data_IF_221928925178
#
_entry.id   IF_221928925178
#
_cell.length_a   1.000
_cell.length_b   1.000
_cell.length_c   1.000
_cell.angle_alpha   90.00
_cell.angle_beta   90.00
_cell.angle_gamma   90.00
#
_symmetry.space_group_name_H-M   'P 1'
#
loop_
_entity.id
_entity.type
_entity.pdbx_description
1 polymer ?
#
# COMPACT_ATOMS: atom_id res chain seq x y z
N UNK A 1 -27.36 19.43 -7.68
CA UNK A 1 -27.64 19.71 -5.99
C UNK A 1 -27.58 17.97 -5.93
N UNK A 2 -26.76 18.08 -4.62
CA UNK A 2 -26.40 16.92 -4.23
C UNK A 2 -27.45 16.79 -3.02
N UNK A 3 -28.59 15.53 -3.32
CA UNK A 3 -29.65 15.36 -2.71
C UNK A 3 -29.05 14.40 -1.34
N UNK A 4 -28.75 14.88 -0.33
CA UNK A 4 -27.93 14.61 1.12
C UNK A 4 -29.43 13.36 1.42
N UNK A 5 -28.93 11.85 1.46
CA UNK A 5 -29.74 11.09 1.80
C UNK A 5 -30.22 11.27 3.25
N UNK A 6 -31.65 11.52 4.00
CA UNK A 6 -31.94 11.36 4.94
C UNK A 6 -30.99 10.79 6.45
N UNK A 7 -30.47 11.54 7.15
CA UNK A 7 -30.15 10.60 8.86
C UNK A 7 -30.94 9.81 9.08
N UNK A 8 -31.00 8.91 9.47
CA UNK A 8 -31.99 7.48 10.34
C UNK A 8 -31.50 7.70 10.99
N UNK A 9 -32.42 8.56 11.97
CA UNK A 9 -32.30 8.74 13.66
C UNK A 9 -32.73 7.71 14.54
N UNK A 10 -31.89 6.77 15.24
CA UNK A 10 -32.06 5.13 16.23
C UNK A 10 -33.04 6.09 17.20
N UNK A 11 -33.74 4.82 17.89
CA UNK A 11 -34.40 4.91 18.91
C UNK A 11 -33.97 5.42 20.55
N UNK A 12 -32.56 5.23 20.11
CA UNK A 12 -31.84 6.09 21.01
C UNK A 12 -31.14 7.54 20.98
N UNK A 13 -31.87 8.29 19.82
CA UNK A 13 -31.98 9.96 19.38
C UNK A 13 -30.21 10.15 19.20
N UNK A 14 -29.58 9.84 19.12
CA UNK A 14 -28.20 9.61 18.70
C UNK A 14 -27.63 9.51 16.69
N UNK A 15 -28.09 10.53 16.73
CA UNK A 15 -27.34 10.74 15.45
C UNK A 15 -25.60 10.54 14.51
N UNK A 16 -26.31 9.17 13.84
CA UNK A 16 -24.62 8.56 13.59
C UNK A 16 -24.09 9.60 12.50
N UNK A 17 -22.57 9.65 12.08
CA UNK A 17 -21.97 10.57 11.20
C UNK A 17 -21.62 10.27 10.40
N UNK A 18 -21.87 10.90 8.95
CA UNK A 18 -21.32 9.67 7.91
C UNK A 18 -19.59 10.05 7.68
N UNK A 19 -19.22 8.92 6.90
CA UNK A 19 -17.85 9.01 7.09
C UNK A 19 -17.40 8.19 5.52
N UNK A 20 -16.27 8.41 4.87
CA UNK A 20 -15.99 7.68 4.06
C UNK A 20 -15.36 6.59 4.53
N UNK A 21 -15.14 5.37 4.11
CA UNK A 21 -14.40 4.24 3.77
C UNK A 21 -13.40 4.16 4.42
N UNK A 22 -12.52 5.05 3.03
CA UNK A 22 -10.89 5.08 3.55
C UNK A 22 -10.64 5.59 5.11
N UNK A 23 -11.35 7.12 5.04
CA UNK A 23 -11.21 8.05 6.78
C UNK A 23 -11.63 6.95 7.91
N UNK A 24 -12.70 6.04 7.71
CA UNK A 24 -13.01 5.08 8.60
C UNK A 24 -12.29 4.14 9.18
N UNK A 25 -11.42 3.44 8.23
CA UNK A 25 -10.34 2.50 8.01
C UNK A 25 -8.61 3.48 8.59
N UNK A 26 -8.95 4.83 8.42
CA UNK A 26 -7.63 5.64 9.07
C UNK A 26 -8.31 5.81 10.39
N UNK A 27 -9.25 6.22 10.68
CA UNK A 27 -9.73 6.27 12.11
C UNK A 27 -9.52 4.57 12.83
N UNK A 28 -10.17 3.80 12.49
CA UNK A 28 -10.31 2.63 13.12
C UNK A 28 -8.78 2.12 13.45
N UNK A 29 -7.72 2.06 12.28
CA UNK A 29 -6.16 1.57 12.54
C UNK A 29 -5.38 2.93 13.11
N UNK A 30 -5.71 3.59 12.80
CA UNK A 30 -4.23 4.77 13.27
C UNK A 30 -4.72 5.91 14.29
N UNK A 31 -6.08 6.08 14.31
CA UNK A 31 -6.40 7.19 15.77
C UNK A 31 -6.92 5.60 17.19
N UNK A 32 -7.90 4.92 16.53
CA UNK A 32 -7.88 4.14 17.83
C UNK A 32 -7.05 2.81 17.96
N UNK A 33 -5.97 2.63 17.07
CA UNK A 33 -5.24 2.11 17.12
C UNK A 33 -5.71 0.21 17.21
N UNK A 34 -7.11 -0.17 16.71
CA UNK A 34 -7.12 -1.45 16.20
C UNK A 34 -6.15 -2.39 15.75
N UNK A 35 -6.53 -3.66 16.34
CA UNK A 35 -5.46 -4.24 15.87
C UNK A 35 -6.50 -5.81 14.66
N UNK A 36 -5.90 -6.13 13.36
CA UNK A 36 -6.12 -7.35 12.89
C UNK A 36 -6.06 -8.30 13.36
N UNK A 37 -6.85 -9.34 14.16
CA UNK A 37 -6.19 -10.55 14.67
C UNK A 37 -7.17 -11.53 13.90
N UNK A 38 -6.75 -12.41 13.34
CA UNK A 38 -6.98 -13.21 12.30
C UNK A 38 -7.25 -14.82 12.88
N UNK A 39 -8.22 -15.21 12.66
CA UNK A 39 -8.41 -16.34 13.86
C UNK A 39 -7.93 -17.75 13.06
N UNK A 40 -6.28 -17.96 13.78
CA UNK A 40 -6.21 -19.41 13.40
C UNK A 40 -5.56 -19.75 15.08
N UNK A 41 -6.40 -21.52 14.33
CA UNK A 41 -5.98 -22.26 15.42
C UNK A 41 -4.27 -22.78 16.06
N UNK A 42 -3.77 -22.18 15.29
CA UNK A 42 -2.41 -21.88 15.48
C UNK A 42 -1.55 -21.07 15.87
N UNK A 43 -1.89 -19.71 15.81
CA UNK A 43 -0.89 -18.51 15.92
C UNK A 43 -0.85 -18.06 17.22
N UNK A 44 -1.06 -18.70 18.39
CA UNK A 44 -0.24 -18.94 19.56
C UNK A 44 1.09 -19.72 19.45
N UNK A 45 1.37 -19.84 18.75
CA UNK A 45 3.07 -20.49 18.48
C UNK A 45 3.96 -20.25 19.16
N UNK A 46 4.30 -20.08 19.85
CA UNK A 46 5.54 -19.54 21.27
C UNK A 46 6.83 -19.50 20.25
N UNK A 47 6.85 -18.76 19.65
CA UNK A 47 8.32 -18.86 18.36
C UNK A 47 8.51 -17.87 17.50
N UNK A 48 7.70 -16.61 17.43
CA UNK A 48 7.73 -15.70 16.12
C UNK A 48 8.50 -14.10 16.83
N UNK A 49 9.52 -14.61 17.13
CA UNK A 49 10.91 -13.12 16.99
C UNK A 49 10.26 -11.68 18.00
N UNK A 50 9.17 -11.62 18.18
CA UNK A 50 8.59 -10.69 19.17
C UNK A 50 9.71 -10.89 20.35
N UNK A 51 10.28 -9.80 20.61
CA UNK A 51 11.33 -9.69 21.81
C UNK A 51 9.81 -8.75 22.47
N UNK A 52 9.74 -10.25 23.90
CA UNK A 52 8.87 -9.34 24.63
C UNK A 52 8.47 -8.34 25.27
N UNK A 53 7.71 -7.42 25.40
CA UNK A 53 7.38 -6.23 26.14
C UNK A 53 8.54 -6.20 27.67
N UNK A 54 8.91 -7.62 28.20
CA UNK A 54 9.75 -7.13 29.51
C UNK A 54 10.81 -7.43 29.21
N UNK A 55 11.70 -8.02 27.77
CA UNK A 55 13.27 -7.96 27.24
C UNK A 55 12.96 -6.40 26.94
N UNK A 56 12.31 -5.51 26.21
CA UNK A 56 12.53 -4.81 25.80
C UNK A 56 12.32 -3.53 27.31
N UNK A 57 11.50 -3.63 27.68
CA UNK A 57 11.58 -2.78 29.76
C UNK A 57 12.67 -3.30 30.08
N UNK A 58 13.51 -4.44 29.92
CA UNK A 58 14.86 -4.86 30.66
C UNK A 58 16.01 -3.81 29.70
N UNK A 59 15.80 -3.95 28.54
CA UNK A 59 16.92 -3.39 28.03
C UNK A 59 16.75 -1.83 27.68
N UNK A 60 15.54 -1.12 28.16
CA UNK A 60 15.34 0.58 28.52
C UNK A 60 15.57 0.77 29.46
N UNK A 61 15.28 -0.14 30.69
CA UNK A 61 15.57 -0.04 31.91
C UNK A 61 17.47 0.24 32.45
N UNK A 62 17.81 -0.73 31.45
CA UNK A 62 19.65 -0.55 31.20
C UNK A 62 20.01 1.11 31.12
N UNK A 63 18.84 1.86 30.40
CA UNK A 63 19.36 3.11 30.18
C UNK A 63 19.29 4.18 30.83
N UNK A 64 18.53 3.79 32.14
CA UNK A 64 18.05 4.33 33.62
C UNK A 64 16.67 5.01 33.50
N UNK A 65 15.89 4.49 32.36
CA UNK A 65 14.28 5.26 32.37
C UNK A 65 13.24 4.63 32.83
N UNK A 66 13.01 4.88 33.80
CA UNK A 66 11.51 3.96 34.21
C UNK A 66 10.38 4.04 33.61
N UNK A 67 9.83 3.25 33.05
CA UNK A 67 8.80 3.74 32.28
C UNK A 67 7.20 3.39 33.22
N UNK A 68 7.11 4.30 33.25
CA UNK A 68 5.49 4.29 34.03
C UNK A 68 4.56 3.82 33.18
N UNK A 69 3.94 2.23 33.71
CA UNK A 69 2.68 1.92 33.50
C UNK A 69 3.01 2.14 31.68
N UNK A 70 2.72 0.59 31.19
CA UNK A 70 2.16 -0.10 30.33
C UNK A 70 0.88 -0.58 30.21
N UNK A 71 -0.40 -0.41 29.56
CA UNK A 71 -1.13 -0.81 29.20
C UNK A 71 -2.33 -0.22 27.38
N UNK A 72 -2.92 -1.13 27.15
CA UNK A 72 -2.93 -0.72 25.99
C UNK A 72 -4.95 -0.54 26.37
N UNK A 73 -5.81 0.93 25.96
CA UNK A 73 -6.37 0.71 26.31
C UNK A 73 -7.50 0.08 25.40
N UNK A 74 -8.89 -0.46 25.16
CA UNK A 74 -9.62 -1.55 24.47
C UNK A 74 -9.76 -0.26 23.18
N UNK A 75 -9.98 -0.43 22.00
CA UNK A 75 -10.22 0.41 20.66
C UNK A 75 -11.60 0.32 20.68
N UNK A 76 -12.24 1.74 20.40
CA UNK A 76 -13.82 1.76 20.07
C UNK A 76 -14.45 0.14 19.40
N UNK A 77 -15.55 0.20 20.18
CA UNK A 77 -16.44 -0.96 19.57
C UNK A 77 -16.55 -1.19 18.36
N UNK A 78 -17.04 0.66 17.34
CA UNK A 78 -17.33 0.27 15.76
C UNK A 78 -15.37 -0.10 15.43
N UNK A 79 -14.36 0.33 15.94
CA UNK A 79 -13.29 -0.19 15.46
C UNK A 79 -12.96 -1.25 15.53
N UNK A 80 -13.24 -2.15 16.59
CA UNK A 80 -13.19 -3.42 16.59
C UNK A 80 -14.23 -4.07 15.56
N UNK A 81 -15.33 -3.92 15.09
CA UNK A 81 -16.09 -4.38 13.91
C UNK A 81 -15.40 -3.90 12.66
N UNK A 82 -14.67 -2.97 13.00
CA UNK A 82 -14.22 -2.43 11.07
C UNK A 82 -12.89 -3.32 11.62
N UNK A 83 -12.04 -3.88 12.28
CA UNK A 83 -11.12 -4.50 12.00
C UNK A 83 -11.66 -6.15 12.30
N UNK A 84 -12.80 -6.04 12.70
CA UNK A 84 -12.98 -7.77 12.72
C UNK A 84 -13.76 -8.05 10.74
N UNK A 85 -14.16 -6.94 9.77
CA UNK A 85 -14.47 -7.14 9.13
C UNK A 85 -13.57 -7.04 7.62
N UNK A 86 -12.22 -6.26 8.26
CA UNK A 86 -10.88 -6.28 7.64
C UNK A 86 -10.05 -7.84 7.62
N UNK A 87 -9.89 -8.38 8.85
CA UNK A 87 -9.98 -9.85 9.27
C UNK A 87 -10.53 -11.12 8.19
N UNK A 88 -11.49 -10.80 8.08
CA UNK A 88 -12.40 -11.42 7.07
C UNK A 88 -12.21 -11.59 5.60
N UNK A 89 -11.85 -10.76 5.49
CA UNK A 89 -11.67 -10.13 3.38
C UNK A 89 -11.70 -11.28 2.93
N UNK A 90 -12.68 -11.38 2.12
CA UNK A 90 -12.35 -12.23 1.00
C UNK A 90 -11.29 -12.70 0.12
N UNK A 91 -10.94 -14.42 -0.51
CA UNK A 91 -9.48 -14.48 -1.14
C UNK A 91 -9.62 -13.52 -2.52
N UNK A 92 -10.40 -13.48 -2.87
CA UNK A 92 -11.01 -12.61 -4.23
C UNK A 92 -10.46 -11.42 -4.28
N UNK A 93 -10.66 -10.24 -3.03
CA UNK A 93 -10.22 -9.43 -3.18
C UNK A 93 -8.43 -9.23 -1.94
N UNK A 94 -7.75 -10.41 -2.12
CA UNK A 94 -6.53 -10.55 -1.49
C UNK A 94 -6.43 -11.05 -0.61
N UNK A 95 -7.63 -11.77 0.58
CA UNK A 95 -7.35 -12.04 1.48
C UNK A 95 -6.44 -11.12 2.54
N UNK A 96 -6.27 -12.33 3.78
CA UNK A 96 -5.17 -11.66 4.85
C UNK A 96 -4.40 -10.80 4.36
N UNK A 97 -3.26 -11.15 3.21
CA UNK A 97 -2.07 -9.71 2.79
C UNK A 97 -2.81 -8.98 2.50
N UNK A 98 -3.93 -8.58 1.76
CA UNK A 98 -4.78 -7.58 1.42
C UNK A 98 -5.36 -6.50 2.79
N UNK A 99 -5.54 -7.89 3.61
CA UNK A 99 -6.23 -7.01 5.12
C UNK A 99 -5.01 -6.16 5.66
N UNK A 100 -3.54 -7.07 6.07
CA UNK A 100 -2.58 -6.43 6.80
C UNK A 100 -1.82 -5.09 5.88
N UNK A 101 -2.17 -5.31 4.24
CA UNK A 101 -1.66 -3.92 3.66
C UNK A 101 -2.51 -2.76 3.95
N UNK A 102 -4.13 -3.08 4.04
CA UNK A 102 -5.07 -2.23 4.61
C UNK A 102 -5.10 -0.87 5.91
N UNK A 103 -4.61 -2.37 7.04
CA UNK A 103 -4.34 -1.80 8.07
C UNK A 103 -3.33 -0.59 8.03
N UNK A 104 -2.48 -1.36 6.93
CA UNK A 104 -0.82 -0.43 7.20
C UNK A 104 -0.84 0.77 6.80
N UNK A 105 -1.92 0.67 5.74
CA UNK A 105 -1.31 1.87 4.82
C UNK A 105 -2.69 2.93 5.15
N UNK A 106 -3.21 2.30 6.36
CA UNK A 106 -4.50 3.33 6.98
C UNK A 106 -3.54 3.90 8.42
N UNK A 107 -3.10 3.08 8.67
CA UNK A 107 -1.77 3.77 9.47
C UNK A 107 -1.37 5.01 9.26
N UNK A 108 -0.70 4.43 8.21
CA UNK A 108 0.41 6.04 7.47
C UNK A 108 -0.62 6.81 7.12
N UNK A 109 -2.12 6.79 6.86
CA UNK A 109 -2.58 7.48 6.17
C UNK A 109 -2.19 7.50 4.90
N UNK A 110 -1.96 6.40 3.66
CA UNK A 110 -1.54 6.41 2.63
C UNK A 110 -2.25 5.79 1.80
N UNK A 111 -2.43 5.40 0.32
CA UNK A 111 -2.77 4.54 -0.44
C UNK A 111 -1.37 3.75 -1.49
N UNK A 112 -1.61 2.71 -2.28
CA UNK A 112 -1.31 1.82 -2.59
C UNK A 112 -0.45 2.82 -3.72
N UNK A 113 0.60 3.16 -4.28
CA UNK A 113 1.57 3.52 -5.48
C UNK A 113 0.98 3.02 -6.64
N UNK A 114 0.87 3.69 -7.47
CA UNK A 114 -0.37 3.55 -8.75
C UNK A 114 0.09 4.42 -10.22
N UNK A 115 1.81 4.56 -9.56
CA UNK A 115 2.34 5.45 -10.55
C UNK A 115 1.23 6.56 -11.31
N UNK A 116 0.99 7.07 -11.04
CA UNK A 116 0.41 8.75 -11.05
C UNK A 116 0.82 9.57 -11.98
N UNK A 117 0.59 9.86 -13.30
CA UNK A 117 1.74 10.68 -13.94
C UNK A 117 3.32 10.19 -14.29
N UNK A 118 3.45 9.06 -14.21
CA UNK A 118 4.69 8.20 -14.41
C UNK A 118 5.26 8.32 -16.11
N UNK A 119 6.43 9.30 -16.19
CA UNK A 119 6.83 9.29 -17.66
C UNK A 119 7.88 8.27 -17.77
N UNK A 120 7.73 7.17 -18.39
CA UNK A 120 8.78 6.37 -18.43
C UNK A 120 10.61 6.79 -19.55
N UNK A 121 11.62 6.99 -18.82
CA UNK A 121 12.38 7.67 -19.49
C UNK A 121 13.51 6.11 -19.91
N UNK A 122 14.54 6.11 -21.09
CA UNK A 122 14.97 5.26 -21.60
C UNK A 122 16.43 6.12 -21.01
N UNK A 123 16.99 5.06 -20.09
CA UNK A 123 18.21 5.33 -19.69
C UNK A 123 19.20 3.80 -20.07
N UNK A 124 20.35 4.54 -20.25
CA UNK A 124 21.03 3.17 -20.06
C UNK A 124 21.33 2.29 -18.85
N UNK A 125 21.60 1.09 -19.10
CA UNK A 125 21.54 0.10 -18.45
C UNK A 125 22.24 0.23 -16.96
N UNK A 126 23.66 0.46 -17.23
CA UNK A 126 24.40 1.34 -16.33
C UNK A 126 25.50 1.95 -16.47
N UNK A 127 26.10 2.38 -15.24
CA UNK A 127 27.18 3.41 -15.87
C UNK A 127 28.62 3.40 -15.29
N UNK A 128 29.42 3.65 -15.91
CA UNK A 128 30.80 3.28 -15.58
C UNK A 128 31.19 4.88 -15.25
N UNK A 129 31.81 4.86 -13.58
CA UNK A 129 32.35 5.81 -13.39
C UNK A 129 33.52 6.05 -13.38
N UNK A 130 34.45 7.18 -13.83
CA UNK A 130 36.03 7.63 -14.08
C UNK A 130 36.33 8.99 -13.47
N UNK A 131 37.43 9.54 -13.15
CA UNK A 131 38.14 10.58 -12.42
C UNK A 131 37.52 11.58 -13.75
N UNK A 132 37.20 11.20 -15.13
CA UNK A 132 36.95 12.62 -15.79
C UNK A 132 35.08 12.83 -16.05
N UNK A 133 34.17 11.68 -15.09
CA UNK A 133 33.00 11.83 -14.92
C UNK A 133 32.26 10.42 -15.28
N UNK A 134 31.17 10.23 -15.67
CA UNK A 134 29.80 9.43 -15.91
C UNK A 134 30.06 9.25 -17.44
N UNK A 135 30.40 7.93 -17.59
CA UNK A 135 30.35 7.06 -19.34
C UNK A 135 29.20 5.76 -19.25
N UNK A 136 28.38 5.75 -19.68
CA UNK A 136 27.21 4.66 -20.08
C UNK A 136 28.03 3.52 -20.31
N UNK A 137 27.73 1.85 -19.72
CA UNK A 137 28.17 0.68 -20.11
C UNK A 137 28.47 0.40 -21.51
N UNK A 138 29.09 0.19 -22.17
CA UNK A 138 28.77 -0.59 -23.46
C UNK A 138 29.84 -1.69 -23.74
N UNK A 139 28.94 -2.70 -24.50
CA UNK A 139 28.85 -3.71 -24.77
C UNK A 139 29.35 -4.17 -26.20
N UNK A 140 30.11 -5.32 -26.41
CA UNK A 140 30.87 -5.75 -27.89
C UNK A 140 29.56 -7.02 -28.43
N UNK A 141 29.03 -6.42 -29.40
CA UNK A 141 28.10 -7.18 -30.31
C UNK A 141 28.93 -8.21 -31.25
N UNK A 142 29.75 -7.77 -31.56
CA UNK A 142 31.06 -8.29 -32.57
C UNK A 142 31.73 -8.08 -33.20
N UNK A 143 32.87 -8.04 -34.32
CA UNK A 143 33.53 -7.71 -34.50
C UNK A 143 33.11 -7.84 -36.55
N UNK A 144 33.05 -6.19 -36.90
CA UNK A 144 32.94 -6.77 -38.37
C UNK A 144 34.23 -6.00 -39.19
N UNK A 145 34.50 -6.54 -40.09
CA UNK A 145 35.57 -6.44 -41.11
C UNK A 145 35.12 -5.08 -42.65
N UNK A 146 35.99 -4.21 -42.15
CA UNK A 146 35.72 -3.05 -43.31
C UNK A 146 36.63 -3.60 -44.50
N UNK A 147 35.92 -3.70 -45.14
CA UNK A 147 36.70 -3.96 -46.93
C UNK A 147 36.74 -2.59 -47.40
N UNK A 148 36.23 -1.51 -47.31
CA UNK A 148 36.03 -0.71 -48.06
C UNK A 148 37.63 -0.14 -48.67
N UNK A 149 38.78 -0.43 -47.66
CA UNK A 149 39.81 0.30 -48.05
C UNK A 149 40.94 -0.89 -48.71
N UNK A 150 42.08 -0.26 -48.81
CA UNK A 150 43.44 -1.08 -49.32
C UNK A 150 43.45 -2.35 -48.43
N UNK A 151 43.24 -2.30 -46.83
CA UNK A 151 43.72 -2.90 -46.38
C UNK A 151 42.31 -3.42 -45.17
N UNK A 152 42.14 -4.48 -44.83
CA UNK A 152 41.20 -5.42 -44.30
C UNK A 152 40.89 -4.75 -42.87
N UNK A 153 40.16 -3.75 -42.41
CA UNK A 153 40.11 -3.51 -40.90
C UNK A 153 39.45 -4.00 -39.79
N UNK A 154 39.56 -4.68 -39.00
CA UNK A 154 38.36 -5.37 -37.97
C UNK A 154 37.90 -4.07 -37.27
N UNK A 155 36.58 -4.03 -36.71
CA UNK A 155 36.00 -2.79 -36.20
C UNK A 155 35.31 -3.38 -35.26
N UNK A 156 35.24 -3.59 -33.49
CA UNK A 156 34.52 -3.85 -32.06
C UNK A 156 32.72 -2.93 -32.70
N UNK A 157 31.93 -3.86 -33.13
CA UNK A 157 30.78 -3.04 -33.14
C UNK A 157 30.20 -3.22 -30.89
N UNK A 158 30.18 -1.52 -30.88
CA UNK A 158 29.78 -1.49 -29.71
C UNK A 158 28.30 -1.11 -29.44
N UNK A 159 27.91 -1.56 -28.54
CA UNK A 159 26.22 -0.64 -28.25
C UNK A 159 26.08 -0.70 -26.90
N UNK A 160 25.49 0.88 -26.57
CA UNK A 160 24.76 0.74 -24.98
C UNK A 160 23.55 -0.20 -24.88
N UNK A 161 23.30 -1.13 -23.77
CA UNK A 161 22.08 -1.65 -22.97
C UNK A 161 21.38 -0.31 -23.08
N UNK A 162 20.03 -0.21 -23.06
CA UNK A 162 18.91 1.07 -22.42
C UNK A 162 17.95 0.24 -21.69
N UNK A 163 17.37 0.58 -20.94
CA UNK A 163 16.14 0.08 -19.82
C UNK A 163 15.17 0.94 -19.82
N UNK A 164 13.86 1.09 -19.61
CA UNK A 164 13.37 2.36 -19.22
C UNK A 164 12.93 1.77 -17.67
N UNK A 165 12.61 3.03 -17.22
CA UNK A 165 12.34 3.24 -16.10
C UNK A 165 11.26 4.33 -15.72
N UNK A 166 10.22 4.39 -14.94
CA UNK A 166 9.75 2.61 -14.43
C UNK A 166 9.38 1.73 -15.32
N UNK A 167 9.69 0.84 -15.30
CA UNK A 167 9.77 -0.24 -16.40
C UNK A 167 8.38 -1.00 -16.52
N UNK A 168 7.95 -0.86 -17.65
CA UNK A 168 6.22 -1.00 -17.95
C UNK A 168 5.45 -2.33 -17.21
N UNK A 169 5.92 -3.31 -16.46
CA UNK A 169 5.44 -4.55 -15.90
C UNK A 169 5.83 -4.07 -14.28
N UNK A 170 6.41 -2.84 -13.83
CA UNK A 170 6.44 -2.50 -12.37
C UNK A 170 5.13 -1.47 -12.65
N UNK A 171 4.85 -0.47 -13.25
CA UNK A 171 3.77 0.50 -13.74
C UNK A 171 2.26 -0.44 -13.33
N UNK A 172 2.76 -1.78 -14.52
CA UNK A 172 1.25 -2.71 -14.70
C UNK A 172 0.98 -3.31 -13.13
N UNK A 173 1.97 -3.74 -12.51
CA UNK A 173 1.55 -4.57 -11.56
C UNK A 173 1.21 -4.02 -10.09
N UNK A 174 1.82 -2.58 -9.84
CA UNK A 174 1.11 -1.06 -8.53
C UNK A 174 0.27 -1.38 -8.97
N UNK A 175 -0.33 -0.89 -10.53
CA UNK A 175 -1.98 -0.61 -10.82
C UNK A 175 -2.87 -2.03 -10.54
N UNK A 176 -2.52 -3.02 -10.79
CA UNK A 176 -2.97 -4.21 -10.32
C UNK A 176 -3.63 -4.16 -8.78
N UNK A 177 -1.99 -4.11 -8.16
CA UNK A 177 -2.23 -3.43 -6.76
C UNK A 177 -2.90 -2.80 -6.22
N UNK A 178 -3.00 -1.59 -6.54
CA UNK A 178 -4.01 -0.75 -6.47
C UNK A 178 -5.51 -0.90 -6.78
N UNK A 179 -5.71 -1.82 -8.22
CA UNK A 179 -7.27 -1.96 -8.05
C UNK A 179 -7.84 -3.18 -6.87
N UNK A 180 -6.73 -3.89 -6.91
CA UNK A 180 -6.74 -4.82 -6.04
C UNK A 180 -7.41 -4.32 -4.42
N UNK A 181 -6.82 -3.46 -4.09
CA UNK A 181 -6.94 -2.81 -3.31
C UNK A 181 -8.24 -1.88 -3.12
N UNK A 182 -8.13 -1.15 -4.04
CA UNK A 182 -9.80 -0.62 -4.25
C UNK A 182 -11.28 -1.43 -4.69
N UNK A 183 -10.60 -2.81 -5.09
CA UNK A 183 -11.67 -3.79 -4.89
C UNK A 183 -11.87 -3.75 -3.62
N UNK A 184 -11.17 -4.74 -2.67
CA UNK A 184 -11.30 -4.54 -1.27
C UNK A 184 -12.09 -3.71 -0.30
N UNK A 185 -11.77 -2.01 -0.69
CA UNK A 185 -11.99 -1.23 0.11
C UNK A 185 -13.89 -1.08 -0.46
N UNK A 186 -14.24 -1.48 -2.24
CA UNK A 186 -15.81 -1.73 -2.04
C UNK A 186 -16.56 -2.79 -1.42
N UNK A 187 -15.93 -3.64 -1.15
CA UNK A 187 -16.31 -5.01 -1.07
C UNK A 187 -16.55 -4.72 0.94
N UNK A 188 -15.46 -4.29 1.56
CA UNK A 188 -15.78 -3.43 2.93
C UNK A 188 -16.73 -2.78 3.15
N UNK A 189 -16.83 -1.75 2.55
CA UNK A 189 -18.01 -0.66 2.48
C UNK A 189 -19.01 -1.16 2.40
N UNK A 190 -19.27 -2.33 0.88
CA UNK A 190 -20.90 -2.73 1.33
C UNK A 190 -21.13 -3.77 1.96
N UNK A 191 -19.90 -4.61 2.50
CA UNK A 191 -20.21 -5.37 4.09
C UNK A 191 -20.44 -4.59 5.44
N UNK A 192 -19.93 -3.22 5.58
CA UNK A 192 -20.37 -2.20 6.48
C UNK A 192 -21.46 -1.87 6.53
N UNK A 193 -21.82 -1.28 5.14
CA UNK A 193 -23.28 -0.79 4.94
C UNK A 193 -24.63 -2.20 4.92
N UNK A 194 -24.08 -3.11 5.00
CA UNK A 194 -25.09 -4.18 4.77
C UNK A 194 -25.40 -4.87 6.03
N UNK A 195 -23.89 -4.95 7.20
CA UNK A 195 -24.63 -5.77 8.38
C UNK A 195 -24.96 -3.85 9.16
N UNK A 196 -24.34 -2.58 9.01
CA UNK A 196 -24.86 -1.42 9.71
C UNK A 196 -25.07 -1.28 11.65
N UNK A 197 -24.01 -2.19 11.95
CA UNK A 197 -23.99 -2.51 13.35
C UNK A 197 -23.42 -1.43 13.89
N UNK A 198 -22.70 -0.11 13.29
CA UNK A 198 -21.90 0.42 14.06
C UNK A 198 -22.84 1.46 14.90
N UNK A 199 -22.43 2.22 15.89
CA UNK A 199 -23.58 2.71 16.61
C UNK A 199 -22.85 4.73 16.27
N UNK A 200 -21.72 5.06 16.23
CA UNK A 200 -20.98 5.96 16.30
C UNK A 200 -21.35 6.50 14.33
N UNK A 201 -20.96 5.33 13.62
CA UNK A 201 -20.65 6.11 11.78
C UNK A 201 -21.22 5.12 10.91
N UNK A 202 -22.26 6.08 9.89
CA UNK A 202 -22.32 6.21 8.76
C UNK A 202 -21.14 5.66 7.66
N UNK A 203 -20.94 4.88 6.85
CA UNK A 203 -20.52 4.55 5.55
C UNK A 203 -21.14 5.06 4.40
N UNK A 204 -21.09 6.18 4.02
CA UNK A 204 -21.06 6.72 2.35
C UNK A 204 -20.46 5.91 1.58
N UNK A 205 -21.02 6.37 0.31
CA UNK A 205 -20.37 5.67 -0.82
C UNK A 205 -19.39 6.19 -1.43
N UNK A 206 -18.96 7.22 -0.72
CA UNK A 206 -17.52 7.63 -1.26
C UNK A 206 -16.28 6.86 -1.00
N UNK A 207 -15.72 6.83 -2.46
CA UNK A 207 -14.59 6.16 -2.57
C UNK A 207 -13.54 6.48 -3.22
N UNK A 208 -12.12 6.18 -3.13
CA UNK A 208 -11.03 6.96 -3.64
C UNK A 208 -11.22 6.56 -5.45
N UNK A 209 -10.50 7.55 -6.21
CA UNK A 209 -10.51 7.30 -7.78
C UNK A 209 -10.25 5.93 -7.72
N UNK A 210 -11.23 5.20 -8.82
CA UNK A 210 -10.28 4.03 -9.42
C UNK A 210 -9.35 4.12 -10.00
N UNK A 211 -8.89 5.25 -11.04
CA UNK A 211 -8.37 5.23 -11.95
C UNK A 211 -7.28 6.22 -11.88
N UNK A 212 -6.66 6.80 -10.95
CA UNK A 212 -5.84 7.41 -10.56
C UNK A 212 -4.84 7.89 -11.47
N UNK A 213 -4.04 7.05 -11.74
CA UNK A 213 -2.67 7.37 -13.51
C UNK A 213 -3.80 8.01 -15.31
N UNK A 214 -5.54 7.27 -14.84
CA UNK A 214 -5.74 8.39 -16.31
C UNK A 214 -5.30 9.57 -16.00
N UNK A 215 -5.03 10.10 -16.93
CA UNK A 215 -5.82 11.67 -17.10
C UNK A 215 -6.93 12.15 -17.35
N UNK A 216 -7.94 12.65 -16.40
CA UNK A 216 -8.99 13.29 -16.64
C UNK A 216 -9.04 13.93 -18.10
N UNK A 217 -9.63 13.46 -18.89
CA UNK A 217 -10.00 13.82 -20.04
C UNK A 217 -10.86 15.17 -19.56
N UNK A 218 -9.81 16.49 -20.62
CA UNK A 218 -10.24 17.73 -19.86
C UNK A 218 -11.32 17.62 -21.09
N UNK A 219 -12.69 17.79 -20.64
CA UNK A 219 -13.74 18.60 -21.35
C UNK A 219 -13.12 19.90 -21.40
#
# INVERSE_FOLDING_TARGET
MMQMAPLKTEAMGRVRKPIAIQRLLEWAFADECASIDFEDEGTLAPGYGHVGNAYRMAQRGLLGYKIDGGGRSYPDHDADIVASAVAVLPEGCGGRRMAVQIAELARARAVPEAYVGAVTRCEPAGWHVNPHGRRAVTESLGQVADCSGRKVKRHDIRVCPVVFRPAADQIAAARRNYLQWWSALLDLRVCLQIQNDMSRWNVTHELPTRTPWKKGLAE
#
